data_IF_702999870461
#
_entry.id   IF_702999870461
#
_cell.length_a   1.000
_cell.length_b   1.000
_cell.length_c   1.000
_cell.angle_alpha   90.00
_cell.angle_beta   90.00
_cell.angle_gamma   90.00
#
_symmetry.space_group_name_H-M   'P 1'
#
loop_
_entity.id
_entity.type
_entity.pdbx_description
1 polymer ?
#
# COMPACT_ATOMS: atom_id res chain seq x y z
N UNK A 1 -29.74 -33.56 33.05
CA UNK A 1 -28.23 -33.58 32.60
C UNK A 1 -27.71 -33.11 31.69
N UNK A 2 -28.91 -32.56 30.56
CA UNK A 2 -28.46 -32.47 29.35
C UNK A 2 -27.92 -31.33 28.52
N UNK A 3 -28.68 -30.02 29.26
CA UNK A 3 -28.48 -29.10 29.10
C UNK A 3 -27.02 -28.36 29.36
N UNK A 4 -26.46 -28.76 30.33
CA UNK A 4 -25.10 -28.24 31.30
C UNK A 4 -24.20 -28.81 29.56
N UNK A 5 -24.33 -29.48 29.25
CA UNK A 5 -23.01 -30.29 28.30
C UNK A 5 -22.89 -28.99 27.22
N UNK A 6 -24.12 -28.88 26.64
CA UNK A 6 -24.44 -27.65 25.83
C UNK A 6 -23.40 -26.52 25.79
N UNK A 7 -23.74 -25.68 27.25
CA UNK A 7 -23.39 -24.63 27.58
C UNK A 7 -21.72 -24.34 27.93
N UNK A 8 -21.15 -25.77 28.36
CA UNK A 8 -20.16 -26.04 28.58
C UNK A 8 -19.07 -26.46 26.82
N UNK A 9 -20.00 -26.93 26.02
CA UNK A 9 -19.30 -26.63 24.73
C UNK A 9 -19.33 -25.60 24.28
N UNK A 10 -20.06 -24.34 24.14
CA UNK A 10 -20.30 -23.35 23.87
C UNK A 10 -19.03 -22.52 24.02
N UNK A 11 -19.01 -22.56 25.63
CA UNK A 11 -17.63 -21.89 26.47
C UNK A 11 -16.48 -22.20 25.99
N UNK A 12 -16.54 -23.86 25.98
CA UNK A 12 -14.90 -24.21 25.14
C UNK A 12 -14.52 -24.04 24.15
N UNK A 13 -15.29 -24.12 23.08
CA UNK A 13 -15.24 -22.75 21.68
C UNK A 13 -14.51 -21.33 22.18
N UNK A 14 -14.94 -21.04 22.75
CA UNK A 14 -14.78 -19.28 23.16
C UNK A 14 -13.60 -19.21 23.71
N UNK A 15 -13.52 -19.85 24.57
CA UNK A 15 -12.13 -19.91 25.33
C UNK A 15 -11.09 -20.35 24.49
N UNK A 16 -10.69 -21.28 23.27
CA UNK A 16 -9.97 -21.95 22.86
C UNK A 16 -9.27 -22.78 23.35
N UNK A 17 -10.12 -23.63 23.99
CA UNK A 17 -9.75 -24.99 25.14
C UNK A 17 -9.89 -26.23 23.85
N UNK A 18 -8.89 -26.86 24.03
CA UNK A 18 -8.80 -28.33 23.19
C UNK A 18 -10.18 -28.89 22.97
N UNK A 19 -11.04 -28.95 22.10
CA UNK A 19 -12.54 -29.72 22.44
C UNK A 19 -11.68 -31.34 22.67
N UNK A 20 -12.77 -32.32 23.43
CA UNK A 20 -11.68 -33.77 23.34
C UNK A 20 -12.48 -34.71 22.07
N UNK A 21 -11.15 -35.41 21.22
CA UNK A 21 -11.03 -35.71 20.07
C UNK A 21 -10.68 -34.96 18.49
N UNK A 22 -10.48 -33.53 18.48
CA UNK A 22 -9.99 -33.32 17.54
C UNK A 22 -8.78 -33.21 17.22
N UNK A 23 -8.30 -33.19 16.44
CA UNK A 23 -7.00 -33.22 15.79
C UNK A 23 -6.20 -31.58 15.67
N UNK A 24 -5.34 -31.86 17.39
CA UNK A 24 -5.13 -29.94 17.52
C UNK A 24 -4.11 -29.01 16.45
N UNK A 25 -3.90 -29.82 15.16
CA UNK A 25 -2.73 -29.86 14.40
C UNK A 25 -3.76 -29.03 13.25
N UNK A 26 -5.15 -29.91 13.49
CA UNK A 26 -5.82 -29.05 11.96
C UNK A 26 -6.40 -28.64 12.57
N UNK A 27 -6.93 -28.03 14.05
CA UNK A 27 -8.01 -27.00 15.01
C UNK A 27 -7.07 -25.98 14.97
N UNK A 28 -5.67 -26.15 15.27
CA UNK A 28 -4.93 -24.33 14.97
C UNK A 28 -4.71 -24.22 13.90
N UNK A 29 -4.75 -24.78 12.40
CA UNK A 29 -4.33 -25.23 11.19
C UNK A 29 -5.77 -23.69 11.23
N UNK A 30 -6.94 -24.48 11.15
CA UNK A 30 -8.35 -23.75 10.77
C UNK A 30 -8.15 -22.24 11.29
N UNK A 31 -8.04 -22.23 13.01
CA UNK A 31 -8.10 -21.02 13.85
C UNK A 31 -7.16 -20.32 12.63
N UNK A 32 -5.96 -20.81 12.85
CA UNK A 32 -5.02 -19.54 12.34
C UNK A 32 -5.52 -18.79 10.76
N UNK A 33 -5.94 -19.61 10.05
CA UNK A 33 -6.39 -19.30 8.73
C UNK A 33 -7.44 -18.02 8.83
N UNK A 34 -8.43 -18.43 10.13
CA UNK A 34 -9.32 -17.39 10.07
C UNK A 34 -9.29 -16.42 11.01
N UNK A 35 -8.20 -16.61 11.57
CA UNK A 35 -7.85 -15.08 12.54
C UNK A 35 -7.13 -14.59 10.85
N UNK A 36 -6.20 -14.77 9.84
CA UNK A 36 -5.65 -14.08 9.33
C UNK A 36 -6.73 -12.86 8.41
N UNK A 37 -7.81 -13.35 8.07
CA UNK A 37 -8.64 -12.46 7.45
C UNK A 37 -9.17 -11.10 8.24
N UNK A 38 -8.73 -11.32 9.96
CA UNK A 38 -9.14 -10.15 10.50
C UNK A 38 -7.43 -9.53 10.68
N UNK A 39 -6.19 -9.91 10.72
CA UNK A 39 -4.87 -9.27 10.96
C UNK A 39 -5.02 -8.63 9.43
N UNK A 40 -5.81 -8.89 7.83
CA UNK A 40 -5.70 -8.25 7.32
C UNK A 40 -6.51 -6.94 6.52
N UNK A 41 -7.53 -7.03 7.40
CA UNK A 41 -8.67 -5.67 7.52
C UNK A 41 -8.15 -4.16 7.68
N UNK A 42 -6.57 -3.62 8.09
CA UNK A 42 -5.94 -2.59 8.28
C UNK A 42 -5.36 -2.53 6.71
N UNK A 43 -4.91 -3.59 6.19
CA UNK A 43 -4.27 -2.86 4.62
C UNK A 43 -4.84 -2.44 4.02
N UNK A 44 -6.09 -2.60 3.63
CA UNK A 44 -6.77 -1.44 2.42
C UNK A 44 -6.50 -0.13 2.94
N UNK A 45 -6.70 0.18 4.23
CA UNK A 45 -6.86 1.60 4.75
C UNK A 45 -4.98 2.46 4.98
N UNK A 46 -4.25 1.67 4.80
CA UNK A 46 -2.43 2.28 5.46
C UNK A 46 -2.32 2.50 3.75
N UNK A 47 -2.79 2.37 2.71
CA UNK A 47 -2.05 2.50 1.42
C UNK A 47 -3.16 3.32 0.56
N UNK A 48 -4.07 3.50 1.04
CA UNK A 48 -4.76 4.88 0.14
C UNK A 48 -5.68 5.39 1.23
N UNK A 49 -4.94 6.84 1.03
CA UNK A 49 -6.14 7.45 2.06
C UNK A 49 -7.51 8.09 1.44
N UNK A 50 -7.72 7.97 0.91
CA UNK A 50 -8.75 8.07 -0.38
C UNK A 50 -10.04 7.47 0.64
N UNK A 51 -9.40 5.60 1.04
CA UNK A 51 -9.99 5.12 2.09
C UNK A 51 -10.27 5.42 3.28
N UNK A 52 -9.26 5.93 3.64
CA UNK A 52 -9.50 6.76 4.97
C UNK A 52 -10.45 7.83 5.36
N UNK A 53 -11.31 8.32 4.27
CA UNK A 53 -12.56 9.40 4.17
C UNK A 53 -11.92 10.81 5.12
N UNK A 54 -10.97 10.85 4.62
CA UNK A 54 -10.27 12.45 4.56
C UNK A 54 -10.67 13.23 3.53
N UNK A 55 -11.66 14.28 3.97
CA UNK A 55 -12.19 14.91 2.67
C UNK A 55 -12.69 14.75 1.58
N UNK A 56 -13.67 13.40 2.11
CA UNK A 56 -14.33 12.82 0.94
C UNK A 56 -16.01 13.12 1.12
N UNK A 57 -16.17 13.31 0.01
CA UNK A 57 -17.79 13.43 -0.18
C UNK A 57 -18.78 12.37 0.08
N UNK A 58 -20.01 12.42 0.03
CA UNK A 58 -20.77 11.58 -0.10
C UNK A 58 -20.67 10.53 -1.28
N UNK A 59 -21.19 11.21 -2.18
CA UNK A 59 -21.00 10.18 -3.17
C UNK A 59 -19.64 9.48 -3.58
N UNK A 60 -18.10 10.07 -3.41
CA UNK A 60 -16.83 9.48 -3.07
C UNK A 60 -16.68 8.20 -2.23
N UNK A 61 -17.60 8.41 -0.66
CA UNK A 61 -17.52 7.88 0.45
C UNK A 61 -18.57 5.94 0.00
N UNK A 62 -19.79 6.14 -0.78
CA UNK A 62 -20.46 4.87 -1.34
C UNK A 62 -19.46 4.11 -2.30
N UNK A 63 -18.39 5.03 -3.32
CA UNK A 63 -17.49 4.05 -4.54
C UNK A 63 -16.84 3.61 -3.28
N UNK A 64 -16.15 4.27 -2.25
CA UNK A 64 -14.67 3.26 -1.58
C UNK A 64 -15.47 2.37 -0.57
N UNK A 65 -16.80 2.10 -0.45
CA UNK A 65 -17.91 1.05 0.70
C UNK A 65 -17.64 0.08 -0.84
N UNK A 66 -18.17 0.30 -2.25
CA UNK A 66 -19.06 -0.74 -2.92
C UNK A 66 -18.04 -1.40 -3.30
N UNK A 67 -16.29 -0.58 -3.64
CA UNK A 67 -15.15 -1.14 -4.03
C UNK A 67 -14.65 -2.26 -2.98
N UNK A 68 -14.19 -1.38 -1.47
CA UNK A 68 -14.18 -2.45 -0.26
C UNK A 68 -14.96 -3.76 -0.21
N UNK A 69 -15.85 -3.46 -0.38
CA UNK A 69 -16.95 -4.86 -0.77
C UNK A 69 -16.32 -5.59 -1.75
N UNK A 70 -16.48 -4.97 -2.75
CA UNK A 70 -15.93 -6.31 -3.72
C UNK A 70 -14.63 -6.46 -3.50
N UNK A 71 -13.55 -5.74 -2.78
CA UNK A 71 -12.54 -6.38 -2.86
C UNK A 71 -12.64 -7.75 -1.84
N UNK A 72 -13.54 -7.76 -0.54
CA UNK A 72 -13.29 -8.80 0.26
C UNK A 72 -13.83 -9.71 0.15
N UNK A 73 -15.10 -10.11 -1.01
CA UNK A 73 -15.64 -10.79 -1.50
C UNK A 73 -14.58 -12.27 -1.95
N UNK A 74 -13.54 -11.75 -2.99
CA UNK A 74 -13.18 -12.91 -3.97
C UNK A 74 -11.81 -13.70 -2.62
N UNK A 75 -11.16 -12.37 -1.59
CA UNK A 75 -10.82 -12.89 -0.62
C UNK A 75 -11.03 -13.96 0.65
N UNK A 76 -12.70 -13.64 0.71
CA UNK A 76 -13.56 -14.51 2.07
C UNK A 76 -13.60 -15.81 0.88
N UNK A 77 -14.17 -15.63 -0.52
CA UNK A 77 -14.01 -16.55 -1.23
C UNK A 77 -12.88 -17.95 -1.33
N UNK A 78 -11.96 -17.14 -1.48
CA UNK A 78 -10.52 -17.91 -1.35
C UNK A 78 -10.34 -18.65 0.20
N UNK A 79 -10.71 -18.14 1.04
CA UNK A 79 -10.40 -18.28 2.64
C UNK A 79 -11.34 -19.91 2.81
N UNK A 80 -12.25 -19.54 2.70
CA UNK A 80 -13.50 -20.65 2.38
C UNK A 80 -13.28 -21.55 1.57
N UNK A 81 -12.57 -21.40 0.05
CA UNK A 81 -12.68 -22.18 -0.82
C UNK A 81 -13.34 -22.80 -1.79
N UNK A 82 -14.73 -21.51 -1.37
CA UNK A 82 -15.59 -21.55 -1.94
C UNK A 82 -16.34 -20.18 -2.36
N UNK A 83 -16.67 -19.69 -3.80
CA UNK A 83 -17.08 -18.52 -4.49
C UNK A 83 -18.68 -18.51 -4.86
N UNK A 84 -18.71 -18.29 -6.14
CA UNK A 84 -19.74 -19.22 -6.52
C UNK A 84 -20.07 -20.78 -6.69
N UNK A 85 -19.22 -21.26 -7.10
CA UNK A 85 -18.81 -22.85 -6.86
C UNK A 85 -17.25 -22.99 -5.72
N UNK A 86 -16.96 -24.56 -6.01
CA UNK A 86 -16.12 -24.96 -5.12
C UNK A 86 -14.77 -24.80 -6.09
N UNK A 87 -13.99 -23.39 -5.76
CA UNK A 87 -12.60 -22.98 -6.36
C UNK A 87 -12.15 -24.46 -6.96
N UNK A 88 -11.51 -24.22 -8.05
CA UNK A 88 -10.13 -24.65 -8.22
C UNK A 88 -8.20 -24.31 -7.83
N UNK A 89 -7.70 -25.29 -7.43
CA UNK A 89 -6.71 -24.40 -7.12
C UNK A 89 -6.12 -22.99 -7.70
N UNK A 90 -6.24 -23.09 -8.94
CA UNK A 90 -5.71 -21.79 -9.75
C UNK A 90 -7.27 -20.30 -9.55
N UNK A 91 -8.32 -21.27 -9.32
CA UNK A 91 -9.14 -20.13 -8.82
C UNK A 91 -8.89 -19.18 -7.71
N UNK A 92 -8.58 -20.08 -6.85
CA UNK A 92 -8.55 -19.53 -5.78
C UNK A 92 -6.88 -18.76 -5.56
N UNK A 93 -6.13 -19.16 -6.55
CA UNK A 93 -4.96 -18.52 -6.86
C UNK A 93 -5.02 -16.79 -7.72
N UNK A 94 -6.45 -16.65 -8.59
CA UNK A 94 -6.69 -15.72 -9.38
C UNK A 94 -7.25 -14.94 -8.75
N UNK A 95 -8.13 -15.16 -7.89
CA UNK A 95 -8.87 -14.73 -6.58
C UNK A 95 -7.65 -14.10 -5.57
N UNK A 96 -7.00 -14.53 -5.57
CA UNK A 96 -5.81 -13.97 -4.67
C UNK A 96 -5.51 -12.62 -4.88
N UNK A 97 -4.99 -13.39 -6.49
CA UNK A 97 -4.26 -11.89 -6.96
C UNK A 97 -5.37 -10.87 -7.49
N UNK A 98 -6.57 -11.44 -7.56
CA UNK A 98 -7.22 -9.92 -7.33
C UNK A 98 -7.90 -9.74 -6.35
N UNK A 99 -7.71 -9.61 -5.24
CA UNK A 99 -7.90 -9.22 -3.51
C UNK A 99 -6.87 -8.72 -3.11
N UNK A 100 -5.30 -8.93 -3.98
CA UNK A 100 -4.12 -7.89 -3.30
C UNK A 100 -4.07 -7.32 -4.92
N UNK A 101 -4.30 -7.22 -5.49
CA UNK A 101 -4.36 -6.07 -6.83
C UNK A 101 -5.38 -4.76 -6.40
N UNK A 102 -6.55 -5.03 -5.75
CA UNK A 102 -7.43 -4.50 -5.24
C UNK A 102 -7.40 -4.05 -3.51
N UNK A 103 -6.96 -4.68 -2.86
CA UNK A 103 -5.82 -4.14 -1.90
C UNK A 103 -4.99 -3.12 -1.99
N UNK A 104 -4.10 -3.15 -2.52
CA UNK A 104 -3.04 -2.09 -3.04
C UNK A 104 -2.84 -2.68 -4.63
N UNK A 105 -3.47 -1.61 -5.51
CA UNK A 105 -3.16 -1.20 -6.48
C UNK A 105 -1.95 -0.41 -6.66
N UNK A 106 -1.26 0.02 -5.86
CA UNK A 106 -0.43 0.97 -6.03
C UNK A 106 0.55 0.47 -6.33
N UNK A 107 0.80 -1.01 -5.57
CA UNK A 107 2.29 -1.69 -5.78
C UNK A 107 2.65 -1.80 -7.40
N UNK A 108 1.82 -2.47 -8.51
CA UNK A 108 2.01 -2.79 -9.61
C UNK A 108 2.20 -0.98 -10.21
N UNK A 109 1.60 -0.09 -9.62
CA UNK A 109 2.10 1.17 -10.74
C UNK A 109 3.04 1.60 -9.82
N UNK A 110 3.68 1.49 -8.54
CA UNK A 110 4.91 2.00 -7.79
C UNK A 110 6.29 0.70 -8.64
N UNK A 111 5.81 -0.13 -8.99
CA UNK A 111 6.93 -1.17 -9.35
C UNK A 111 7.03 -0.60 -10.91
N UNK A 112 6.09 -0.45 -12.00
CA UNK A 112 6.37 0.38 -13.16
C UNK A 112 6.79 1.92 -13.57
N UNK A 113 6.57 2.34 -12.28
CA UNK A 113 6.97 3.99 -12.75
C UNK A 113 6.82 4.08 -10.52
N UNK A 114 8.20 4.32 -10.12
CA UNK A 114 8.31 4.80 -9.03
C UNK A 114 7.81 6.15 -8.68
N UNK A 115 7.45 6.41 -7.72
CA UNK A 115 7.43 8.17 -7.48
C UNK A 115 7.97 8.77 -7.61
N UNK A 116 10.03 9.01 -6.82
CA UNK A 116 10.80 9.24 -7.12
C UNK A 116 11.50 8.65 -8.19
N UNK A 117 12.22 9.74 -8.81
CA UNK A 117 13.61 9.24 -9.69
C UNK A 117 14.48 9.75 -8.99
N UNK A 118 15.69 9.00 -8.91
CA UNK A 118 17.22 9.02 -8.23
C UNK A 118 17.71 10.00 -9.16
N UNK A 119 18.47 11.28 -9.09
CA UNK A 119 18.41 12.56 -9.62
C UNK A 119 20.08 12.59 -8.99
N UNK A 120 20.93 12.63 -10.37
CA UNK A 120 22.35 13.49 -9.76
C UNK A 120 22.23 14.65 -9.00
N UNK A 121 23.40 15.10 -7.92
CA UNK A 121 22.96 15.98 -7.05
C UNK A 121 23.34 17.47 -7.92
N UNK A 122 24.19 17.24 -9.11
CA UNK A 122 24.38 18.27 -9.93
C UNK A 122 22.86 19.16 -10.15
N UNK A 123 22.30 18.06 -10.43
CA UNK A 123 20.67 18.93 -11.42
C UNK A 123 19.89 19.08 -10.30
N UNK A 124 20.12 19.57 -9.01
CA UNK A 124 19.41 20.11 -7.95
C UNK A 124 18.60 20.95 -8.54
N UNK A 125 19.43 21.83 -8.98
CA UNK A 125 18.85 23.72 -9.69
C UNK A 125 17.74 23.08 -10.78
N UNK A 126 18.16 22.26 -11.62
CA UNK A 126 16.72 22.13 -12.66
C UNK A 126 15.30 21.33 -11.84
N UNK A 127 15.93 20.23 -11.09
CA UNK A 127 15.05 19.55 -10.32
C UNK A 127 14.29 20.95 -9.53
N UNK A 128 14.75 21.75 -9.32
CA UNK A 128 13.83 22.49 -8.27
C UNK A 128 12.98 23.61 -8.85
N UNK A 129 13.60 23.85 -10.33
CA UNK A 129 13.10 24.68 -11.04
C UNK A 129 11.71 24.02 -11.58
N UNK A 130 11.27 22.89 -11.87
CA UNK A 130 10.29 22.30 -12.09
C UNK A 130 9.13 21.49 -11.08
N UNK A 131 9.95 22.18 -9.61
CA UNK A 131 9.05 21.54 -8.76
C UNK A 131 7.99 22.79 -8.48
N UNK A 132 6.81 22.24 -8.38
CA UNK A 132 5.57 23.49 -8.06
C UNK A 132 5.87 24.18 -6.89
N UNK A 133 5.77 25.69 -6.50
CA UNK A 133 5.75 26.26 -5.66
C UNK A 133 5.49 25.55 -4.39
N UNK A 134 5.86 25.44 -2.90
CA UNK A 134 5.56 25.19 -1.50
C UNK A 134 5.11 23.24 -1.68
N UNK A 135 5.58 22.58 -2.90
CA UNK A 135 6.60 21.30 -2.85
C UNK A 135 7.09 20.91 -1.84
N UNK A 136 7.47 19.62 -1.39
CA UNK A 136 8.58 19.45 -0.59
C UNK A 136 9.81 18.35 -1.60
N UNK A 137 10.52 19.27 -1.56
CA UNK A 137 12.12 18.74 -2.03
C UNK A 137 12.63 17.45 -1.22
N UNK A 138 12.81 16.20 -1.87
CA UNK A 138 13.31 15.11 -0.46
C UNK A 138 14.66 14.74 -1.16
N UNK A 139 16.08 14.66 0.04
CA UNK A 139 17.35 14.72 -0.14
C UNK A 139 18.04 13.72 0.72
N UNK A 140 18.60 12.54 -0.44
CA UNK A 140 19.59 12.15 0.57
C UNK A 140 20.78 13.17 0.59
N UNK A 141 21.34 12.79 2.25
CA UNK A 141 22.35 13.65 2.38
C UNK A 141 23.49 12.67 3.76
N UNK A 142 24.34 12.61 3.02
CA UNK A 142 25.50 12.46 4.06
C UNK A 142 26.32 13.50 5.02
N UNK A 143 26.03 13.38 6.06
CA UNK A 143 26.46 14.24 7.24
C UNK A 143 27.39 13.46 8.12
N UNK A 144 28.01 14.09 9.50
CA UNK A 144 27.98 13.24 10.93
C UNK A 144 27.19 13.96 12.03
N UNK A 145 26.86 12.90 12.55
CA UNK A 145 26.17 12.99 13.81
C UNK A 145 26.86 13.82 15.15
N UNK A 146 25.98 13.69 15.98
CA UNK A 146 26.74 14.67 17.18
C UNK A 146 27.93 14.06 17.77
N UNK A 147 28.42 12.76 17.20
CA UNK A 147 29.62 12.03 17.58
C UNK A 147 30.66 12.31 16.88
N UNK A 148 30.49 12.72 16.02
CA UNK A 148 31.37 12.75 14.36
C UNK A 148 31.11 11.25 13.44
N UNK A 149 30.34 10.34 14.38
CA UNK A 149 30.16 9.55 12.93
C UNK A 149 29.34 9.57 11.77
N UNK A 150 30.11 8.93 10.63
CA UNK A 150 29.33 9.69 9.43
C UNK A 150 27.54 8.74 9.36
N UNK A 151 27.06 9.68 9.31
CA UNK A 151 25.44 9.04 9.10
C UNK A 151 24.80 9.60 8.13
N UNK A 152 24.26 8.66 7.05
CA UNK A 152 23.16 9.49 6.02
C UNK A 152 21.64 9.70 6.50
N UNK A 153 21.19 10.52 6.12
CA UNK A 153 20.15 11.46 6.14
C UNK A 153 19.16 11.30 5.19
N UNK A 154 17.72 12.03 5.61
CA UNK A 154 16.58 12.39 4.58
C UNK A 154 16.07 13.12 4.99
N UNK A 155 16.46 14.38 4.44
CA UNK A 155 16.19 15.43 4.68
C UNK A 155 14.58 16.00 3.65
N UNK A 156 13.70 16.68 4.19
CA UNK A 156 12.43 16.90 3.68
C UNK A 156 12.02 18.41 3.91
N UNK A 157 12.92 19.01 2.84
CA UNK A 157 12.84 20.19 2.36
C UNK A 157 11.87 21.16 1.29
N UNK A 158 10.84 21.51 2.56
CA UNK A 158 9.90 22.55 1.80
C UNK A 158 10.15 23.79 1.30
N UNK A 159 10.11 23.96 -0.34
CA UNK A 159 10.42 25.23 -1.30
C UNK A 159 9.62 26.41 -1.47
N UNK A 160 9.75 27.56 -0.41
CA UNK A 160 9.03 28.43 -0.60
C UNK A 160 9.53 29.00 -2.42
N UNK A 161 8.67 30.22 -2.48
CA UNK A 161 8.47 30.60 -3.65
C UNK A 161 9.25 31.70 -4.20
N UNK A 162 9.91 32.12 -5.51
CA UNK A 162 11.23 32.22 -6.26
C UNK A 162 11.61 32.19 -7.45
N UNK A 163 11.96 33.61 -7.85
CA UNK A 163 12.06 33.75 -9.34
C UNK A 163 12.74 32.61 -10.01
N UNK A 164 14.25 32.38 -8.98
CA UNK A 164 14.98 31.38 -9.71
C UNK A 164 15.09 30.10 -8.89
N UNK A 165 15.51 28.88 -9.20
CA UNK A 165 15.98 27.37 -8.10
C UNK A 165 17.22 28.29 -7.02
N UNK A 166 18.09 28.90 -7.42
CA UNK A 166 18.79 29.57 -6.59
C UNK A 166 18.07 30.53 -5.22
N UNK A 167 17.42 31.13 -5.83
CA UNK A 167 16.57 32.02 -5.08
C UNK A 167 15.57 31.14 -4.50
N UNK A 168 15.04 30.05 -4.69
CA UNK A 168 13.80 28.90 -3.91
C UNK A 168 14.86 28.16 -3.00
N UNK A 169 16.11 28.16 -3.14
CA UNK A 169 16.82 27.20 -1.99
C UNK A 169 17.26 28.38 -0.79
N UNK A 170 17.70 29.85 -1.60
CA UNK A 170 18.08 30.35 -0.63
C UNK A 170 17.13 30.83 0.81
N UNK A 171 15.75 31.03 0.26
CA UNK A 171 14.74 31.37 0.62
C UNK A 171 14.55 29.78 1.61
N UNK A 172 14.73 29.26 1.43
CA UNK A 172 14.56 27.95 1.84
C UNK A 172 15.75 27.46 3.22
N UNK A 173 16.65 28.86 3.09
CA UNK A 173 17.65 28.78 4.27
C UNK A 173 18.56 27.77 3.70
N UNK A 174 18.98 27.10 2.42
CA UNK A 174 19.95 26.50 2.00
C UNK A 174 20.49 26.94 0.87
N UNK A 175 22.66 26.70 1.59
CA UNK A 175 23.00 27.89 0.48
C UNK A 175 24.06 26.17 -0.01
N UNK A 176 23.89 26.04 -1.24
CA UNK A 176 25.28 24.90 -1.64
C UNK A 176 26.04 25.38 -2.77
N UNK A 177 27.45 24.25 -2.51
CA UNK A 177 28.83 24.81 -2.98
C UNK A 177 28.59 23.42 -3.75
N UNK A 178 29.28 23.69 -5.40
CA UNK A 178 29.44 22.24 -5.99
C UNK A 178 31.27 22.52 -6.21
N UNK A 179 31.60 20.85 -5.65
CA UNK A 179 33.18 21.18 -5.51
C UNK A 179 33.42 19.52 -6.28
N UNK A 180 34.04 19.53 -7.11
CA UNK A 180 34.37 18.29 -7.73
C UNK A 180 33.35 17.46 -8.20
N UNK A 181 32.28 18.30 -8.42
CA UNK A 181 30.87 17.28 -8.84
C UNK A 181 30.07 16.57 -8.12
N UNK A 182 30.46 17.19 -6.86
CA UNK A 182 29.53 17.00 -5.44
C UNK A 182 28.86 18.21 -5.11
N UNK A 183 27.72 17.77 -4.73
CA UNK A 183 27.33 19.17 -4.25
C UNK A 183 26.97 19.35 -2.93
N UNK A 184 27.86 20.31 -2.18
CA UNK A 184 27.86 20.01 -0.41
C UNK A 184 27.27 21.42 -0.17
N UNK A 185 26.50 21.54 1.18
CA UNK A 185 25.99 22.13 2.14
C UNK A 185 27.25 23.11 2.48
N UNK A 186 26.77 24.64 2.12
CA UNK A 186 27.78 25.60 2.33
C UNK A 186 27.50 26.35 3.71
N UNK A 187 26.25 26.71 3.92
CA UNK A 187 25.61 27.36 5.03
C UNK A 187 24.24 27.17 5.08
N UNK A 188 23.74 27.00 6.00
CA UNK A 188 21.97 26.92 6.44
C UNK A 188 21.69 27.97 7.49
N UNK A 189 20.65 28.79 6.83
CA UNK A 189 20.04 29.57 7.79
C UNK A 189 19.38 29.45 8.89
N UNK A 190 19.91 29.78 10.07
CA UNK A 190 19.38 29.83 11.46
C UNK A 190 17.69 29.75 11.61
N UNK A 191 16.78 28.84 11.84
CA UNK A 191 15.49 28.51 12.11
C UNK A 191 14.70 28.62 10.66
N UNK A 192 15.13 28.51 9.72
CA UNK A 192 14.94 28.40 8.45
C UNK A 192 14.13 27.07 7.77
N UNK A 193 13.69 26.83 6.99
CA UNK A 193 12.74 25.45 6.59
C UNK A 193 14.04 24.34 6.63
N UNK A 194 14.95 24.50 5.75
CA UNK A 194 16.09 23.97 5.46
C UNK A 194 17.21 23.02 6.85
N UNK A 195 16.98 24.27 8.09
CA UNK A 195 17.45 23.79 9.47
C UNK A 195 16.33 22.77 10.04
N UNK A 196 15.18 23.18 9.68
CA UNK A 196 14.16 22.16 10.64
C UNK A 196 13.80 20.77 9.85
N UNK A 197 14.38 20.95 8.60
CA UNK A 197 14.42 19.57 7.87
C UNK A 197 15.67 18.52 8.04
N UNK A 198 16.52 19.27 8.97
CA UNK A 198 17.66 18.35 10.04
C UNK A 198 18.56 18.64 8.75
N UNK A 199 18.79 19.84 7.67
CA UNK A 199 19.79 19.84 6.82
C UNK A 199 20.70 20.82 7.47
N UNK A 200 21.89 20.53 7.74
CA UNK A 200 23.77 21.15 8.36
C UNK A 200 24.75 21.33 7.55
N UNK A 201 25.56 22.11 7.92
CA UNK A 201 26.74 22.88 6.72
C UNK A 201 27.98 21.41 6.83
N UNK A 202 28.23 21.71 5.63
CA UNK A 202 29.52 20.65 5.52
C UNK A 202 28.74 19.09 5.06
N UNK A 203 27.18 19.02 4.70
CA UNK A 203 26.61 17.86 4.57
C UNK A 203 26.78 17.53 3.08
N UNK A 204 27.08 16.55 2.49
CA UNK A 204 27.05 15.80 1.07
C UNK A 204 25.48 15.49 0.74
N UNK A 205 25.19 16.16 -0.44
CA UNK A 205 24.27 16.03 -1.09
C UNK A 205 24.39 14.74 -2.16
N UNK A 206 23.85 12.94 -1.67
CA UNK A 206 24.15 12.00 -2.72
C UNK A 206 23.00 11.96 -3.46
N UNK A 207 21.60 12.59 -3.11
CA UNK A 207 20.62 12.45 -3.84
C UNK A 207 19.83 13.19 -4.21
N UNK A 208 19.29 13.44 -5.05
CA UNK A 208 17.78 14.65 -5.27
C UNK A 208 16.71 13.75 -5.38
N UNK A 209 15.49 14.09 -5.39
CA UNK A 209 14.39 12.54 -5.44
C UNK A 209 13.45 13.87 -6.46
N UNK A 210 13.37 13.30 -7.76
CA UNK A 210 12.16 14.17 -8.52
C UNK A 210 10.82 13.50 -8.74
N UNK A 211 10.06 14.26 -8.15
CA UNK A 211 8.60 13.50 -7.73
C UNK A 211 8.09 13.56 -9.31
N UNK A 212 7.93 12.62 -9.80
CA UNK A 212 7.06 12.11 -10.92
C UNK A 212 5.36 12.15 -10.99
N UNK A 213 5.11 12.46 -12.06
CA UNK A 213 3.97 12.69 -11.72
C UNK A 213 2.93 11.52 -12.42
N UNK A 214 2.75 10.42 -11.01
CA UNK A 214 2.29 9.27 -11.25
C UNK A 214 0.74 9.38 -12.12
N UNK A 215 0.61 7.92 -12.74
CA UNK A 215 -0.69 7.89 -13.70
C UNK A 215 -1.63 7.72 -12.42
N UNK A 216 -2.93 8.18 -12.74
CA UNK A 216 -4.08 8.12 -11.90
C UNK A 216 -4.06 6.18 -11.30
N UNK A 217 -3.80 5.69 -9.96
CA UNK A 217 -4.15 4.62 -9.34
C UNK A 217 -5.05 4.08 -9.92
N UNK A 218 -6.40 4.52 -10.20
CA UNK A 218 -7.40 3.55 -10.63
C UNK A 218 -7.35 2.87 -12.12
N UNK A 219 -5.99 2.48 -12.78
CA UNK A 219 -5.90 2.33 -13.80
C UNK A 219 -5.51 0.40 -13.56
N UNK A 220 -4.77 0.33 -12.25
CA UNK A 220 -4.71 -1.37 -12.49
C UNK A 220 -6.00 -1.82 -11.48
N UNK A 221 -6.98 -1.36 -10.91
CA UNK A 221 -8.39 -1.89 -11.02
C UNK A 221 -9.00 -2.39 -11.88
N UNK A 222 -9.02 -1.66 -13.09
CA UNK A 222 -9.28 -2.49 -14.36
C UNK A 222 -8.98 -3.53 -14.52
N UNK A 223 -8.04 -4.23 -14.83
CA UNK A 223 -7.60 -5.75 -15.22
C UNK A 223 -7.66 -6.74 -13.86
N UNK A 224 -8.28 -6.13 -12.42
CA UNK A 224 -8.15 -7.11 -11.44
C UNK A 224 -9.46 -7.01 -11.76
N UNK A 225 -10.83 -6.68 -12.14
CA UNK A 225 -12.78 -6.21 -12.50
C UNK A 225 -12.29 -7.09 -13.72
N UNK A 226 -11.60 -7.19 -14.55
CA UNK A 226 -11.41 -8.10 -15.64
C UNK A 226 -11.26 -9.42 -15.28
N UNK A 227 -10.27 -9.88 -14.55
CA UNK A 227 -10.02 -11.13 -13.72
C UNK A 227 -11.00 -11.74 -13.48
N UNK A 228 -11.44 -10.86 -12.12
CA UNK A 228 -12.56 -11.29 -11.50
C UNK A 228 -13.78 -11.76 -12.42
N UNK A 229 -14.20 -11.15 -13.09
CA UNK A 229 -15.23 -11.18 -14.60
C UNK A 229 -14.84 -12.62 -15.21
N UNK A 230 -13.75 -12.75 -15.42
CA UNK A 230 -13.34 -13.93 -15.97
C UNK A 230 -13.41 -15.17 -14.99
N UNK A 231 -13.08 -15.57 -13.86
CA UNK A 231 -13.25 -16.26 -12.89
C UNK A 231 -15.19 -16.74 -12.69
N UNK A 232 -15.97 -15.74 -12.43
CA UNK A 232 -16.63 -15.23 -12.38
C UNK A 232 -17.60 -16.32 -13.70
N UNK A 233 -17.38 -15.53 -14.49
CA UNK A 233 -18.16 -16.26 -16.08
C UNK A 233 -17.63 -18.04 -15.80
N UNK A 234 -16.16 -18.20 -15.77
CA UNK A 234 -16.04 -19.90 -15.66
C UNK A 234 -16.50 -20.74 -14.55
N UNK A 235 -16.82 -20.19 -13.49
CA UNK A 235 -17.65 -20.64 -12.76
C UNK A 235 -19.28 -20.55 -12.76
N UNK A 236 -19.94 -19.87 -13.32
CA UNK A 236 -21.08 -19.95 -14.14
C UNK A 236 -21.45 -21.02 -15.41
N UNK A 237 -20.23 -21.01 -16.18
CA UNK A 237 -20.60 -22.16 -17.18
C UNK A 237 -20.09 -23.56 -16.38
N UNK A 238 -19.56 -23.56 -15.56
CA UNK A 238 -19.59 -24.73 -14.86
C UNK A 238 -21.14 -25.47 -14.06
N UNK A 239 -21.46 -24.33 -13.44
CA UNK A 239 -22.45 -24.81 -12.81
C UNK A 239 -23.44 -25.10 -14.06
N UNK A 240 -23.54 -24.21 -14.98
CA UNK A 240 -24.55 -24.76 -16.46
C UNK A 240 -24.61 -25.88 -16.97
N UNK A 241 -23.29 -26.34 -17.17
CA UNK A 241 -22.75 -27.42 -17.46
C UNK A 241 -23.38 -28.80 -16.45
N UNK A 242 -22.85 -28.48 -15.30
CA UNK A 242 -23.52 -29.36 -14.33
C UNK A 242 -25.08 -29.61 -14.09
N UNK A 243 -25.99 -28.39 -14.16
CA UNK A 243 -27.14 -28.58 -14.19
C UNK A 243 -27.70 -29.35 -15.60
N UNK A 244 -27.19 -28.82 -16.32
CA UNK A 244 -27.96 -29.73 -17.61
C UNK A 244 -27.40 -30.91 -17.97
N UNK A 245 -26.34 -31.65 -16.63
CA UNK A 245 -25.89 -33.09 -16.51
C UNK A 245 -26.91 -34.12 -15.64
N UNK A 246 -28.16 -33.40 -15.11
CA UNK A 246 -28.80 -33.79 -13.78
C UNK A 246 -29.76 -34.94 -14.27
N UNK A 247 -29.76 -35.84 -14.80
CA UNK A 247 -31.04 -37.16 -15.11
C UNK A 247 -32.40 -36.79 -14.33
N UNK A 248 -33.23 -36.06 -15.55
CA UNK A 248 -34.14 -35.89 -15.21
C UNK A 248 -34.64 -36.86 -14.25
N UNK A 249 -35.76 -36.78 -12.65
CA UNK A 249 -36.37 -38.35 -11.99
C UNK A 249 -37.20 -38.67 -12.85
N UNK A 250 -37.18 -40.25 -13.32
CA UNK A 250 -38.32 -40.96 -13.80
C UNK A 250 -39.51 -40.67 -12.62
N UNK A 251 -40.35 -40.71 -13.17
CA UNK A 251 -41.67 -41.08 -12.37
C UNK A 251 -42.26 -42.18 -12.43
#
# INVERSE_FOLDING_TARGET
MTRRRSLFLAAAVAAGMPLPGGDPIRTGSVAFFDGLSTALLPLPFIDNIDRLLIDVTWCQGIFVFVVATVTMLPFAGTTQGWFLTRCKAFEIAALLLVAFTLFRPGFWTDMIRPPYTEREPARIFEVVEHLPPGEELRLRVRGVDEVGEPMESVALLRLPDGADARERLGNAGVFLRVEDGRVIVDDVTFGSPAKKAGLDRDQEILVVYEHRPQPSKYRMDLPAFVLLGLVVWMQRRRIARAGAAAPVPAK
#
